data_IF_803251769448
#
_entry.id   IF_803251769448
#
_cell.length_a   1.000
_cell.length_b   1.000
_cell.length_c   1.000
_cell.angle_alpha   90.00
_cell.angle_beta   90.00
_cell.angle_gamma   90.00
#
_symmetry.space_group_name_H-M   'P 1'
#
loop_
_entity.id
_entity.type
_entity.pdbx_description
1 polymer ?
#
# COMPACT_ATOMS: atom_id res chain seq x y z
N UNK A 1 15.21 -4.55 22.37
CA UNK A 1 15.44 -3.54 21.85
C UNK A 1 14.97 -3.25 20.52
N UNK A 2 13.77 -2.29 20.67
CA UNK A 2 13.24 -1.97 19.05
C UNK A 2 14.20 -0.93 18.29
N UNK A 3 14.96 -1.16 17.46
CA UNK A 3 15.67 -0.32 16.84
C UNK A 3 15.09 0.81 16.60
N UNK A 4 15.04 2.20 16.66
CA UNK A 4 15.09 3.33 16.27
C UNK A 4 15.29 3.17 15.20
N UNK A 5 14.72 3.05 13.96
CA UNK A 5 15.04 3.08 12.71
C UNK A 5 14.74 4.41 12.15
N UNK A 6 15.32 5.63 11.48
CA UNK A 6 14.71 7.12 11.36
C UNK A 6 13.67 6.82 9.83
N UNK A 7 12.96 7.61 9.50
CA UNK A 7 11.63 7.48 8.67
C UNK A 7 12.18 7.51 7.29
N UNK A 8 13.44 7.58 7.17
CA UNK A 8 14.18 8.03 6.12
C UNK A 8 14.79 6.89 5.12
N UNK A 9 14.99 5.73 6.29
CA UNK A 9 15.14 4.32 5.82
C UNK A 9 14.29 3.04 5.62
N UNK A 10 13.23 3.69 6.25
CA UNK A 10 11.90 2.50 5.94
C UNK A 10 11.17 3.03 4.51
N UNK A 11 11.20 4.13 5.02
CA UNK A 11 10.21 4.61 3.23
C UNK A 11 10.53 4.22 2.21
N UNK A 12 11.64 4.25 1.38
CA UNK A 12 11.87 3.25 0.58
C UNK A 12 11.82 1.69 0.55
N UNK A 13 11.67 1.37 1.94
CA UNK A 13 11.53 -0.23 1.92
C UNK A 13 9.98 -0.17 1.54
N UNK A 14 9.26 0.16 2.73
CA UNK A 14 7.71 0.44 2.09
C UNK A 14 7.11 0.54 0.95
N UNK A 15 8.51 1.32 -0.05
CA UNK A 15 7.89 1.81 -1.27
C UNK A 15 8.59 0.41 -2.11
N UNK A 16 9.42 -0.48 -1.68
CA UNK A 16 9.74 -1.59 -2.31
C UNK A 16 9.01 -2.67 -2.41
N UNK A 17 7.90 -2.89 -0.75
CA UNK A 17 7.08 -3.49 -1.29
C UNK A 17 5.77 -3.09 -1.72
N UNK A 18 5.52 -1.64 -2.19
CA UNK A 18 4.38 -1.44 -3.29
C UNK A 18 4.67 -2.22 -4.48
N UNK A 19 5.96 -2.03 -4.94
CA UNK A 19 6.89 -2.48 -6.03
C UNK A 19 6.73 -3.79 -6.14
N UNK A 20 7.02 -4.44 -5.39
CA UNK A 20 6.75 -6.13 -5.27
C UNK A 20 5.13 -6.59 -5.39
N UNK A 21 4.30 -5.52 -4.85
CA UNK A 21 2.76 -6.55 -5.04
C UNK A 21 2.54 -5.82 -5.91
N UNK A 22 3.15 -5.09 -6.71
CA UNK A 22 2.48 -4.72 -7.95
C UNK A 22 2.75 -5.43 -9.27
N UNK A 23 4.31 -6.21 -8.99
CA UNK A 23 4.45 -7.15 -9.72
C UNK A 23 3.93 -8.62 -9.53
N UNK A 24 3.60 -8.44 -8.40
CA UNK A 24 2.90 -10.11 -7.64
C UNK A 24 1.63 -9.97 -8.53
N UNK A 25 0.61 -9.07 -8.25
CA UNK A 25 -0.66 -8.73 -8.58
C UNK A 25 -1.37 -9.67 -9.68
N UNK A 26 -0.32 -9.78 -10.87
CA UNK A 26 -0.39 -10.15 -11.88
C UNK A 26 -0.48 -11.39 -12.05
N UNK A 27 0.30 -12.38 -11.21
CA UNK A 27 0.06 -13.84 -11.06
C UNK A 27 -0.32 -14.27 -9.90
N UNK A 28 -0.49 -13.28 -8.89
CA UNK A 28 -0.36 -13.66 -7.47
C UNK A 28 -0.64 -13.07 -6.72
N UNK A 29 -2.42 -12.60 -6.39
CA UNK A 29 -3.26 -10.89 -5.98
C UNK A 29 -3.14 -11.54 -3.94
N UNK A 30 -2.90 -12.76 -3.99
CA UNK A 30 -2.62 -12.82 -2.10
C UNK A 30 -1.20 -12.55 -1.99
N UNK A 31 -0.38 -13.19 -2.90
CA UNK A 31 1.01 -12.29 -2.14
C UNK A 31 1.02 -10.89 -2.51
N UNK A 32 0.35 -10.26 -2.97
CA UNK A 32 0.50 -9.07 -3.45
C UNK A 32 -0.36 -8.48 -2.09
N UNK A 33 -1.06 -8.67 -1.30
CA UNK A 33 -2.27 -8.64 -0.28
C UNK A 33 -0.82 -8.73 1.15
N UNK A 34 -0.11 -9.48 1.04
CA UNK A 34 0.92 -9.96 1.97
C UNK A 34 1.67 -8.37 1.81
N UNK A 35 2.44 -8.48 0.68
CA UNK A 35 3.22 -7.47 0.89
C UNK A 35 2.54 -5.98 1.12
N UNK A 36 1.54 -5.39 0.84
CA UNK A 36 0.51 -4.49 1.75
C UNK A 36 0.33 -4.11 2.97
N UNK A 37 0.26 -5.56 3.23
CA UNK A 37 0.30 -6.30 5.20
C UNK A 37 1.14 -5.48 5.21
N UNK A 38 2.48 -6.21 5.02
CA UNK A 38 3.94 -5.79 5.83
C UNK A 38 4.28 -4.66 5.74
N UNK A 39 3.60 -4.17 4.98
CA UNK A 39 4.17 -2.44 4.10
C UNK A 39 3.34 -1.67 5.32
N UNK A 40 1.50 -1.77 5.57
CA UNK A 40 1.37 -1.37 6.53
C UNK A 40 1.63 -1.55 7.92
N UNK A 41 2.21 -2.65 8.33
CA UNK A 41 2.52 -3.10 9.67
C UNK A 41 3.86 -2.28 10.05
N UNK A 42 4.62 -2.36 8.86
CA UNK A 42 5.90 -1.60 9.37
C UNK A 42 5.63 0.35 9.53
N UNK A 43 4.67 1.07 9.10
CA UNK A 43 4.46 1.81 8.48
C UNK A 43 3.71 2.16 10.02
N UNK A 44 2.57 1.46 10.60
CA UNK A 44 2.02 1.71 11.72
C UNK A 44 3.18 1.26 12.85
N UNK A 45 3.36 0.53 13.29
CA UNK A 45 4.89 0.43 14.23
C UNK A 45 5.76 1.60 14.18
N UNK A 46 6.22 2.28 13.40
CA UNK A 46 6.91 3.41 12.99
C UNK A 46 6.19 4.76 12.89
N UNK A 47 4.94 4.64 13.41
CA UNK A 47 4.06 5.51 12.77
C UNK A 47 3.81 6.42 11.94
N UNK A 48 4.50 5.84 10.66
CA UNK A 48 4.61 6.75 9.71
C UNK A 48 3.67 7.13 9.23
N UNK A 49 3.98 8.25 8.56
CA UNK A 49 2.59 8.67 7.47
C UNK A 49 2.98 8.44 5.83
N UNK A 50 2.11 7.42 5.69
CA UNK A 50 2.26 6.88 4.27
C UNK A 50 2.07 8.67 3.16
N UNK A 51 3.04 8.32 1.99
CA UNK A 51 2.28 9.15 1.01
C UNK A 51 0.80 8.97 0.33
N UNK A 52 0.65 10.01 -0.09
CA UNK A 52 -0.73 9.74 -0.71
C UNK A 52 -1.16 8.72 -1.85
N UNK A 53 0.12 8.73 -2.84
CA UNK A 53 0.18 7.75 -3.44
C UNK A 53 0.15 6.14 -3.12
N UNK A 54 0.68 6.19 -1.99
CA UNK A 54 0.91 4.95 -1.25
C UNK A 54 -0.60 5.08 -0.34
N UNK A 55 -1.69 5.50 0.03
CA UNK A 55 -2.54 5.24 0.73
C UNK A 55 -3.21 5.19 -0.33
N UNK A 56 -3.64 5.90 -1.28
CA UNK A 56 -4.28 5.22 -2.14
C UNK A 56 -4.35 3.53 -3.21
N UNK A 57 -3.12 2.84 -2.96
CA UNK A 57 -2.94 1.81 -3.63
C UNK A 57 -3.51 0.68 -3.08
N UNK A 58 -4.27 0.80 -1.53
CA UNK A 58 -4.63 -0.48 -0.99
C UNK A 58 -6.14 -0.04 -0.31
N UNK A 59 -6.82 -1.41 -0.34
CA UNK A 59 -7.91 -0.97 0.31
C UNK A 59 -7.64 -0.85 2.17
N UNK A 60 -8.53 0.40 2.41
CA UNK A 60 -8.10 0.23 4.48
C UNK A 60 -9.00 -0.85 5.33
N UNK A 61 -9.78 -1.32 4.56
CA UNK A 61 -10.66 -2.35 4.91
C UNK A 61 -10.05 -3.77 5.01
N UNK A 62 -10.21 -4.06 3.58
CA UNK A 62 -9.66 -5.72 3.73
C UNK A 62 -8.07 -5.66 3.18
N UNK A 63 -7.41 -4.46 3.19
CA UNK A 63 -5.90 -4.27 2.98
C UNK A 63 -5.26 -5.25 1.63
N UNK A 64 -6.30 -5.11 0.92
CA UNK A 64 -5.75 -5.85 -0.85
C UNK A 64 -5.41 -4.47 -1.64
N UNK A 65 -4.45 -5.02 -2.41
CA UNK A 65 -3.82 -4.39 -3.26
C UNK A 65 -4.82 -3.80 -4.31
N UNK A 66 -4.76 -2.37 -4.74
CA UNK A 66 -5.76 -2.09 -5.78
C UNK A 66 -5.61 -2.03 -6.84
N UNK A 67 -6.09 -2.27 -8.15
CA UNK A 67 -5.72 -2.29 -9.16
C UNK A 67 -6.85 -1.45 -10.04
N UNK A 68 -6.81 -0.16 -10.63
CA UNK A 68 -7.76 -0.09 -11.17
C UNK A 68 -8.59 -0.63 -12.53
N UNK A 69 -9.57 -0.72 -12.81
CA UNK A 69 -10.07 -1.84 -13.65
C UNK A 69 -10.07 -3.19 -13.18
N UNK A 70 -9.05 -3.70 -12.33
CA UNK A 70 -9.40 -5.21 -12.12
C UNK A 70 -10.04 -5.69 -10.71
N UNK A 71 -9.67 -4.79 -9.49
CA UNK A 71 -10.50 -5.38 -8.51
C UNK A 71 -10.86 -4.10 -7.87
N UNK A 72 -11.02 -2.80 -8.15
CA UNK A 72 -10.92 -1.37 -7.97
C UNK A 72 -11.89 -0.62 -8.84
N UNK A 73 -13.22 0.29 -8.70
CA UNK A 73 -13.74 0.86 -9.96
C UNK A 73 -13.63 2.24 -9.58
N UNK A 74 -12.91 3.10 -9.93
CA UNK A 74 -12.38 4.11 -9.67
C UNK A 74 -13.21 5.06 -10.21
N UNK A 75 -14.35 6.19 -9.74
CA UNK A 75 -15.13 7.15 -10.34
C UNK A 75 -14.75 8.23 -9.90
N UNK A 76 -15.63 9.71 -10.88
CA UNK A 76 -15.26 11.02 -10.25
C UNK A 76 -16.99 11.05 -10.38
N UNK A 77 -17.14 11.53 -8.65
CA UNK A 77 -18.26 12.30 -8.16
C UNK A 77 -18.28 13.45 -7.79
N UNK A 78 -19.06 14.39 -7.88
CA UNK A 78 -18.97 16.21 -7.55
C UNK A 78 -17.40 16.79 -7.51
N UNK A 79 -16.72 16.27 -8.21
CA UNK A 79 -15.03 16.91 -7.99
C UNK A 79 -13.98 16.03 -7.04
N UNK A 80 -14.77 14.78 -6.89
CA UNK A 80 -13.85 13.82 -5.84
C UNK A 80 -13.71 12.80 -6.72
N UNK A 81 -12.42 12.27 -6.38
CA UNK A 81 -12.75 10.57 -7.00
C UNK A 81 -12.38 9.38 -5.99
N UNK A 82 -13.43 8.42 -6.14
CA UNK A 82 -13.77 7.47 -5.50
C UNK A 82 -13.25 6.67 -6.13
N UNK A 83 -13.16 5.15 -5.09
CA UNK A 83 -12.15 4.58 -5.35
C UNK A 83 -13.13 2.75 -4.45
#
# INVERSE_FOLDING_TARGET
>A
MKKKYKKNELMPMIREFFGKAKLAFKKEPKKANDYVRKARNLAMKYKLRLPRALKRRFCKHCYSYLVPSKNCRVRLQKRRVVY
#
